data_IF_876534438519
#
_entry.id   IF_876534438519
#
_cell.length_a   1.000
_cell.length_b   1.000
_cell.length_c   1.000
_cell.angle_alpha   90.00
_cell.angle_beta   90.00
_cell.angle_gamma   90.00
#
_symmetry.space_group_name_H-M   'P 1'
#
loop_
_entity.id
_entity.type
_entity.pdbx_description
1 polymer ?
#
# COMPACT_ATOMS: atom_id res chain seq x y z
N UNK A 1 -0.60 11.68 -17.10
CA UNK A 1 0.14 10.05 -16.27
C UNK A 1 -1.33 9.68 -16.05
N UNK A 2 -1.37 7.90 -16.03
CA UNK A 2 -1.67 7.29 -15.05
C UNK A 2 -2.00 7.54 -13.87
N UNK A 3 -2.94 7.34 -13.02
CA UNK A 3 -3.39 7.37 -11.31
C UNK A 3 -3.39 5.46 -11.24
N UNK A 4 -2.62 5.07 -9.89
CA UNK A 4 -2.28 4.09 -9.51
C UNK A 4 -2.69 3.46 -8.11
N UNK A 5 -3.65 2.59 -8.24
CA UNK A 5 -4.50 2.43 -6.53
C UNK A 5 -2.94 1.43 -5.74
N UNK A 6 -2.11 1.48 -4.70
CA UNK A 6 -0.82 0.95 -4.38
C UNK A 6 -1.60 0.11 -3.32
N UNK A 7 -1.90 -1.33 -3.06
CA UNK A 7 -2.63 -1.98 -1.90
C UNK A 7 -1.37 -2.44 -1.25
N UNK A 8 -1.08 -2.19 0.00
CA UNK A 8 -0.29 -2.62 0.87
C UNK A 8 -0.73 -4.17 1.29
N UNK A 9 0.04 -4.96 1.41
CA UNK A 9 -0.31 -6.35 1.87
C UNK A 9 0.78 -6.95 2.89
N UNK A 10 0.58 -7.55 3.86
CA UNK A 10 1.75 -8.08 4.55
C UNK A 10 2.36 -6.97 5.29
N UNK A 11 3.59 -7.28 5.74
CA UNK A 11 4.47 -6.86 6.63
C UNK A 11 4.21 -6.97 8.03
N UNK A 12 5.46 -6.65 8.90
CA UNK A 12 5.09 -6.81 10.20
C UNK A 12 5.36 -5.46 11.23
N UNK A 13 4.55 -5.54 12.17
CA UNK A 13 4.64 -4.38 13.13
C UNK A 13 6.07 -4.58 14.15
N UNK A 14 6.53 -3.64 13.99
CA UNK A 14 7.69 -3.70 14.52
C UNK A 14 8.09 -3.80 16.26
N UNK A 15 8.18 -4.28 16.84
CA UNK A 15 8.17 -4.52 18.25
C UNK A 15 8.39 -3.68 19.11
N UNK A 16 9.13 -2.75 18.55
CA UNK A 16 9.42 -1.89 19.78
C UNK A 16 9.19 -0.09 19.55
N UNK A 17 9.18 1.01 20.09
CA UNK A 17 9.08 2.62 19.60
C UNK A 17 9.78 2.87 19.27
N UNK A 18 10.92 2.69 18.95
CA UNK A 18 12.30 3.28 18.33
C UNK A 18 12.36 2.53 17.05
N UNK A 19 11.81 1.02 16.45
CA UNK A 19 12.13 0.29 15.56
C UNK A 19 10.41 1.15 14.71
N UNK A 20 9.40 1.15 15.51
CA UNK A 20 8.45 2.26 14.75
C UNK A 20 8.80 3.54 14.35
N UNK A 21 9.29 4.19 14.52
CA UNK A 21 9.93 5.61 14.86
C UNK A 21 10.95 5.58 13.87
N UNK A 22 11.64 4.51 13.04
CA UNK A 22 12.00 4.03 12.19
C UNK A 22 11.24 3.52 10.77
N UNK A 23 10.42 3.02 10.85
CA UNK A 23 9.87 2.78 9.54
C UNK A 23 8.86 4.09 9.18
N UNK A 24 8.45 4.65 10.37
CA UNK A 24 7.70 5.59 9.89
C UNK A 24 8.75 7.06 9.24
N UNK A 25 10.05 7.51 9.82
CA UNK A 25 10.75 7.79 8.68
C UNK A 25 11.32 7.41 7.48
N UNK A 26 11.25 6.20 7.04
CA UNK A 26 11.47 5.49 6.23
C UNK A 26 10.06 5.80 4.93
N UNK A 27 9.10 5.88 5.37
CA UNK A 27 7.60 5.88 4.91
C UNK A 27 7.79 7.28 4.76
N UNK A 28 7.76 8.21 5.65
CA UNK A 28 8.18 9.71 5.02
C UNK A 28 8.93 9.55 3.87
N UNK A 29 10.39 9.25 3.96
CA UNK A 29 11.03 9.40 3.03
C UNK A 29 11.00 8.89 1.88
N UNK A 30 10.41 7.72 1.99
CA UNK A 30 9.80 7.41 0.50
C UNK A 30 8.94 8.44 -0.29
N UNK A 31 7.78 8.32 0.63
CA UNK A 31 6.65 9.40 0.14
C UNK A 31 7.62 10.92 -0.60
N UNK A 32 8.27 11.43 0.05
CA UNK A 32 9.30 12.47 -0.04
C UNK A 32 9.95 12.34 -1.60
N UNK A 33 10.29 11.43 -1.41
CA UNK A 33 11.14 10.90 -2.74
C UNK A 33 10.13 10.81 -4.33
N UNK A 34 9.09 10.48 -3.74
CA UNK A 34 8.36 10.69 -4.88
C UNK A 34 7.41 11.98 -4.92
N UNK A 35 7.55 12.84 -4.34
CA UNK A 35 7.00 14.62 -4.29
C UNK A 35 5.49 13.87 -4.75
N UNK A 36 5.62 15.02 -5.76
CA UNK A 36 4.02 15.20 -6.71
C UNK A 36 3.38 13.92 -7.42
N UNK A 37 4.39 12.73 -7.31
CA UNK A 37 3.59 11.87 -7.95
C UNK A 37 2.28 10.77 -6.80
N UNK A 38 3.00 11.33 -5.61
CA UNK A 38 1.59 11.23 -4.47
C UNK A 38 0.16 11.89 -4.42
N UNK A 39 -0.40 11.37 -4.97
CA UNK A 39 -1.88 11.84 -5.16
C UNK A 39 -2.64 12.20 -3.79
N UNK A 40 -2.39 10.84 -3.26
CA UNK A 40 -3.01 10.31 -1.91
C UNK A 40 -1.95 9.46 -1.07
N UNK A 41 -1.38 9.90 0.05
CA UNK A 41 -0.76 9.14 0.59
C UNK A 41 -1.45 7.93 1.20
N UNK A 42 -2.83 8.11 1.21
CA UNK A 42 -3.62 6.82 1.87
C UNK A 42 -3.14 6.74 3.42
N UNK A 43 -3.99 5.62 3.77
CA UNK A 43 -3.79 5.53 5.38
C UNK A 43 -3.54 3.59 5.85
N UNK A 44 -2.53 3.47 6.50
CA UNK A 44 -3.16 1.74 6.94
C UNK A 44 -4.37 1.51 7.15
N UNK A 45 -4.63 0.46 7.39
CA UNK A 45 -6.07 0.01 7.24
C UNK A 45 -6.11 -1.29 8.12
N UNK A 46 -7.10 -1.46 9.05
CA UNK A 46 -7.40 -2.54 10.27
C UNK A 46 -7.90 -3.65 9.51
N UNK A 47 -8.37 -4.91 10.46
CA UNK A 47 -8.96 -5.76 10.04
C UNK A 47 -9.99 -5.89 9.01
N UNK A 48 -9.62 -6.65 7.62
CA UNK A 48 -10.44 -6.85 6.58
C UNK A 48 -12.21 -7.30 7.06
N UNK A 49 -12.80 -7.15 6.63
CA UNK A 49 -13.97 -8.27 6.28
C UNK A 49 -14.62 -8.27 4.98
N UNK A 50 -14.69 -9.67 4.39
CA UNK A 50 -15.26 -10.09 3.02
C UNK A 50 -16.72 -10.05 2.58
N UNK A 51 -17.62 -9.34 2.36
CA UNK A 51 -18.83 -9.67 1.52
C UNK A 51 -19.17 -10.66 0.32
N UNK A 52 -19.06 -11.71 0.22
CA UNK A 52 -19.31 -12.47 -1.46
C UNK A 52 -19.86 -12.08 -1.94
N UNK A 53 -19.77 -12.79 -3.30
CA UNK A 53 -21.00 -12.70 -4.09
C UNK A 53 -22.42 -12.71 -3.98
N UNK A 54 -22.81 -13.90 -2.68
CA UNK A 54 -24.01 -14.46 -2.27
C UNK A 54 -24.83 -13.77 -1.04
N UNK A 55 -24.00 -12.52 -0.87
CA UNK A 55 -23.68 -11.53 0.27
C UNK A 55 -23.62 -12.15 1.35
N UNK A 56 -23.05 -13.20 1.79
CA UNK A 56 -22.33 -13.63 2.83
C UNK A 56 -21.25 -12.50 3.78
N UNK A 57 -21.42 -13.05 4.42
CA UNK A 57 -20.11 -12.17 5.17
C UNK A 57 -19.05 -12.80 6.06
N UNK A 58 -18.05 -12.89 5.63
CA UNK A 58 -16.49 -13.70 6.55
C UNK A 58 -16.04 -12.40 7.37
N UNK A 59 -15.57 -12.58 7.79
CA UNK A 59 -14.73 -11.92 9.26
C UNK A 59 -13.55 -11.84 9.02
N UNK A 60 -12.99 -11.75 7.91
CA UNK A 60 -11.69 -11.53 7.27
C UNK A 60 -11.12 -11.34 5.90
N UNK A 61 -9.85 -11.15 5.41
CA UNK A 61 -9.71 -10.78 4.37
C UNK A 61 -9.09 -11.62 3.39
N UNK A 62 -9.00 -13.22 3.82
CA UNK A 62 -8.74 -13.56 3.39
C UNK A 62 -7.19 -14.38 3.28
N UNK A 63 -6.51 -14.84 2.82
CA UNK A 63 -5.12 -15.26 2.65
C UNK A 63 -4.04 -14.13 2.59
N UNK A 64 -4.92 -13.39 2.02
CA UNK A 64 -3.62 -11.83 1.38
C UNK A 64 -4.72 -10.71 1.52
N UNK A 65 -5.11 -10.31 3.17
CA UNK A 65 -5.70 -8.82 2.91
C UNK A 65 -4.85 -7.67 2.94
N UNK A 66 -5.54 -6.71 2.75
CA UNK A 66 -4.93 -5.28 2.82
C UNK A 66 -4.27 -4.79 3.86
N UNK A 67 -3.18 -4.24 3.87
CA UNK A 67 -3.41 -3.86 5.36
C UNK A 67 -2.97 -2.06 4.98
N UNK A 68 -3.22 -1.64 4.28
CA UNK A 68 -3.07 -0.14 3.82
C UNK A 68 -3.08 -0.06 2.15
N UNK A 69 -3.66 1.54 1.72
CA UNK A 69 -3.23 1.88 0.30
C UNK A 69 -2.75 3.51 0.09
N UNK A 70 -2.47 3.65 -1.13
CA UNK A 70 -1.95 4.91 -1.37
C UNK A 70 -2.62 5.16 -2.79
N UNK A 71 -2.59 6.50 -3.50
CA UNK A 71 -3.05 6.40 -4.37
C UNK A 71 -1.89 7.46 -5.01
N UNK A 72 -1.14 6.69 -6.50
CA UNK A 72 0.39 7.17 -6.66
C UNK A 72 0.07 7.71 -8.41
N UNK A 73 0.49 8.88 -8.83
CA UNK A 73 0.61 9.05 -10.24
C UNK A 73 1.94 8.56 -10.99
N UNK A 74 1.81 7.91 -12.40
CA UNK A 74 2.94 7.59 -12.42
C UNK A 74 2.75 7.16 -14.18
N UNK A 75 3.37 7.30 -15.13
CA UNK A 75 3.41 7.25 -16.81
C UNK A 75 3.04 5.80 -16.89
N UNK A 76 2.82 4.67 -16.62
CA UNK A 76 3.03 3.60 -16.72
C UNK A 76 3.25 2.55 -15.91
N UNK A 77 2.34 1.16 -15.77
CA UNK A 77 3.16 0.32 -14.76
C UNK A 77 4.36 0.57 -14.67
N UNK A 78 5.56 0.11 -15.15
CA UNK A 78 6.72 0.13 -15.32
C UNK A 78 7.16 1.00 -14.26
N UNK A 79 6.87 2.37 -14.60
CA UNK A 79 6.94 3.37 -13.73
C UNK A 79 6.13 3.13 -12.22
N UNK A 80 4.92 3.09 -12.41
CA UNK A 80 4.60 2.47 -11.00
C UNK A 80 5.47 1.46 -9.77
N UNK A 81 5.86 0.20 -11.02
CA UNK A 81 6.18 -0.67 -10.23
C UNK A 81 7.69 0.06 -9.71
N UNK A 82 8.82 0.37 -10.70
CA UNK A 82 9.90 1.30 -10.06
C UNK A 82 9.71 2.20 -9.05
N UNK A 83 8.46 2.65 -8.86
CA UNK A 83 8.03 3.63 -7.56
C UNK A 83 7.53 2.98 -6.08
N UNK A 84 7.44 1.63 -6.56
CA UNK A 84 6.82 1.04 -5.86
C UNK A 84 7.80 -0.13 -5.27
N UNK A 85 9.38 -0.34 -5.55
CA UNK A 85 10.11 -1.10 -5.62
C UNK A 85 11.31 -0.07 -4.66
N UNK A 86 10.69 1.29 -4.13
CA UNK A 86 11.20 1.63 -2.83
C UNK A 86 10.82 1.96 -1.57
N UNK A 87 9.26 0.71 -1.81
CA UNK A 87 8.71 1.03 -0.35
C UNK A 87 9.06 0.47 0.87
N UNK A 88 8.97 0.68 1.91
CA UNK A 88 9.61 -0.16 3.11
C UNK A 88 9.07 -1.13 3.48
N UNK A 89 7.75 -1.45 3.06
CA UNK A 89 6.85 -2.31 3.21
C UNK A 89 7.87 -3.83 3.24
N UNK A 90 8.28 -3.91 1.71
CA UNK A 90 9.25 -4.98 1.34
C UNK A 90 10.29 -5.35 1.91
N UNK A 91 10.96 -4.10 2.70
CA UNK A 91 11.91 -4.95 3.74
C UNK A 91 11.07 -6.03 4.85
N UNK A 92 10.08 -5.31 5.49
CA UNK A 92 9.66 -6.38 6.09
C UNK A 92 8.77 -7.81 5.79
N UNK A 93 8.89 -8.01 4.12
CA UNK A 93 8.21 -9.56 4.15
C UNK A 93 7.24 -8.88 3.54
N UNK A 94 6.34 -7.52 3.59
CA UNK A 94 5.10 -7.29 2.75
C UNK A 94 5.47 -7.16 1.29
N UNK A 95 4.23 -6.95 0.50
CA UNK A 95 3.97 -6.71 -0.82
C UNK A 95 2.89 -5.43 -1.00
N UNK A 96 3.31 -4.93 -2.28
CA UNK A 96 2.51 -3.73 -3.16
C UNK A 96 1.86 -4.21 -4.31
N UNK A 97 0.79 -4.54 -4.54
CA UNK A 97 -0.03 -4.67 -5.07
C UNK A 97 -0.59 -3.60 -6.17
N UNK A 98 -0.24 -3.06 -7.36
CA UNK A 98 -0.65 -1.91 -8.05
C UNK A 98 -2.12 -2.64 -9.03
N UNK A 99 -2.39 -1.52 -8.94
CA UNK A 99 -3.55 -1.68 -9.91
C UNK A 99 -4.09 -0.15 -10.57
N UNK A 100 -4.06 -0.24 -12.01
CA UNK A 100 -4.39 1.22 -12.52
C UNK A 100 -5.64 1.90 -12.22
N UNK A 101 -6.12 2.92 -11.90
CA UNK A 101 -7.23 3.23 -11.68
C UNK A 101 -8.07 3.68 -13.14
N UNK A 102 -9.48 3.14 -13.29
CA UNK A 102 -9.96 3.28 -14.78
C UNK A 102 -10.58 4.69 -14.67
N UNK A 103 -10.63 5.45 -15.20
CA UNK A 103 -12.11 6.22 -15.63
C UNK A 103 -13.23 5.55 -16.19
N UNK A 104 -14.16 6.23 -15.50
CA UNK A 104 -15.33 6.26 -16.07
C UNK A 104 -16.66 6.66 -16.42
#
# INVERSE_FOLDING_TARGET
MAKYLFVYHGGSRPPTKEAQEKAMAAWGAWFGSMGKAVVNGGNPVGKSWTVKSDGSVVMDGGSNPASGFSLIEAPDYNGAAALAKGCPLLASGGSVELAQVIDM
#
